data_IF_903596689691
#
_entry.id   IF_903596689691
#
_cell.length_a   1.000
_cell.length_b   1.000
_cell.length_c   1.000
_cell.angle_alpha   90.00
_cell.angle_beta   90.00
_cell.angle_gamma   90.00
#
_symmetry.space_group_name_H-M   'P 1'
#
loop_
_entity.id
_entity.type
_entity.pdbx_description
1 polymer ?
#
# COMPACT_ATOMS: atom_id res chain seq x y z
N UNK A 1 -23.09 -47.09 30.82
CA UNK A 1 -22.85 -46.20 30.70
C UNK A 1 -22.07 -45.02 29.87
N UNK A 2 -22.72 -44.58 29.14
CA UNK A 2 -22.17 -43.75 28.18
C UNK A 2 -20.56 -42.79 28.15
N UNK A 3 -20.20 -42.27 27.32
CA UNK A 3 -19.34 -41.36 26.37
C UNK A 3 -18.06 -41.14 27.10
N UNK A 4 -17.12 -41.82 26.23
CA UNK A 4 -15.91 -40.88 26.06
C UNK A 4 -15.94 -40.40 24.35
N UNK A 5 -16.48 -40.21 23.91
CA UNK A 5 -16.41 -39.00 22.57
C UNK A 5 -15.43 -38.14 22.83
N UNK A 6 -14.08 -38.00 22.53
CA UNK A 6 -13.35 -36.74 22.32
C UNK A 6 -14.04 -35.44 21.66
N UNK A 7 -14.10 -34.75 22.63
CA UNK A 7 -14.17 -33.62 22.13
C UNK A 7 -13.34 -32.95 21.25
N UNK A 8 -13.00 -33.28 20.48
CA UNK A 8 -12.43 -31.96 19.21
C UNK A 8 -12.32 -30.50 19.86
N UNK A 9 -11.28 -30.06 20.40
CA UNK A 9 -12.05 -28.52 21.02
C UNK A 9 -11.82 -27.70 19.72
N UNK A 10 -12.54 -27.94 19.26
CA UNK A 10 -13.36 -26.51 17.92
C UNK A 10 -12.98 -25.27 18.54
N UNK A 11 -11.98 -24.84 19.25
CA UNK A 11 -12.01 -23.24 19.34
C UNK A 11 -12.71 -22.71 18.66
N UNK A 12 -13.90 -21.98 18.86
CA UNK A 12 -14.89 -21.17 18.40
C UNK A 12 -14.38 -20.04 17.21
N UNK A 13 -15.04 -19.69 16.42
CA UNK A 13 -14.71 -18.95 15.07
C UNK A 13 -14.27 -17.58 16.00
N UNK A 14 -14.86 -17.24 16.99
CA UNK A 14 -14.79 -16.04 17.81
C UNK A 14 -13.22 -15.61 18.03
N UNK A 15 -12.82 -16.59 19.14
CA UNK A 15 -11.33 -16.87 19.41
C UNK A 15 -10.54 -16.41 17.61
N UNK A 16 -10.71 -17.16 16.94
CA UNK A 16 -9.67 -17.07 15.49
C UNK A 16 -10.01 -15.38 14.95
N UNK A 17 -11.09 -14.59 15.23
CA UNK A 17 -11.50 -13.66 15.09
C UNK A 17 -10.95 -12.74 15.33
N UNK A 18 -10.35 -12.95 17.37
CA UNK A 18 -10.19 -12.21 18.22
C UNK A 18 -8.63 -12.01 17.96
N UNK A 19 -8.14 -13.71 17.23
CA UNK A 19 -6.83 -13.36 17.09
C UNK A 19 -6.08 -12.48 16.03
N UNK A 20 -7.12 -12.56 14.72
CA UNK A 20 -6.53 -11.48 13.71
C UNK A 20 -6.99 -10.15 13.82
N UNK A 21 -7.82 -10.17 14.84
CA UNK A 21 -8.08 -8.44 15.03
C UNK A 21 -7.01 -7.85 16.10
N UNK A 22 -6.60 -9.13 16.87
CA UNK A 22 -5.09 -8.45 17.66
C UNK A 22 -3.81 -8.43 16.64
N UNK A 23 -3.97 -9.11 15.55
CA UNK A 23 -2.43 -8.78 15.14
C UNK A 23 -2.66 -7.71 13.92
N UNK A 24 -4.00 -7.31 13.54
CA UNK A 24 -3.97 -6.41 12.66
C UNK A 24 -4.03 -4.97 13.50
N UNK A 25 -4.22 -5.18 14.88
CA UNK A 25 -4.10 -4.01 15.45
C UNK A 25 -2.53 -3.16 15.44
N UNK A 26 -1.93 -4.16 15.62
CA UNK A 26 0.13 -3.66 15.60
C UNK A 26 0.35 -2.85 14.12
N UNK A 27 -0.60 -3.62 13.11
CA UNK A 27 -0.19 -2.86 11.70
C UNK A 27 -1.04 -1.89 11.46
N UNK A 28 -1.99 -1.91 11.98
CA UNK A 28 -2.93 -0.20 11.75
C UNK A 28 -2.29 0.82 12.83
N UNK A 29 -1.73 0.60 13.94
CA UNK A 29 -1.05 1.85 14.83
C UNK A 29 0.06 2.39 13.96
N UNK A 30 1.10 1.15 13.26
CA UNK A 30 2.07 1.76 12.51
C UNK A 30 1.85 2.21 11.47
N UNK A 31 0.59 1.68 10.93
CA UNK A 31 -0.12 2.32 9.59
C UNK A 31 -0.93 3.80 9.43
N UNK A 32 -1.08 4.24 10.69
CA UNK A 32 -1.67 5.27 11.32
C UNK A 32 -0.60 6.11 11.79
N UNK A 33 0.38 6.08 12.65
CA UNK A 33 1.75 6.85 12.43
C UNK A 33 2.24 7.02 11.40
N UNK A 34 2.43 6.39 10.11
CA UNK A 34 3.61 6.61 9.49
C UNK A 34 2.13 7.41 8.14
N UNK A 35 1.32 7.34 8.66
CA UNK A 35 0.30 8.52 7.58
C UNK A 35 0.57 9.66 8.34
N UNK A 36 0.18 9.65 9.80
CA UNK A 36 0.08 11.09 10.11
C UNK A 36 1.62 11.72 9.91
N UNK A 37 2.91 10.93 9.94
CA UNK A 37 3.92 11.46 9.58
C UNK A 37 4.25 11.83 8.34
N UNK A 38 3.68 11.48 7.05
CA UNK A 38 3.96 11.56 5.95
C UNK A 38 2.20 13.02 5.62
N UNK A 39 1.75 12.78 6.72
CA UNK A 39 0.96 14.09 6.14
C UNK A 39 1.57 15.33 6.94
N UNK A 40 2.03 15.53 8.36
CA UNK A 40 2.99 16.51 9.22
C UNK A 40 4.37 16.87 9.15
N UNK A 41 5.04 15.73 8.52
CA UNK A 41 6.23 15.90 7.99
C UNK A 41 7.10 17.41 7.39
N UNK A 42 7.95 17.84 7.45
CA UNK A 42 7.87 18.71 6.70
C UNK A 42 8.81 18.96 5.93
N UNK A 43 8.94 18.86 4.40
CA UNK A 43 9.51 18.75 3.71
C UNK A 43 11.37 19.35 3.57
N UNK A 44 11.20 20.99 4.15
CA UNK A 44 12.44 21.77 4.22
C UNK A 44 12.03 22.25 5.43
N UNK A 45 13.58 22.67 5.60
CA UNK A 45 14.40 23.39 7.18
C UNK A 45 13.37 24.68 7.34
N UNK A 46 12.47 25.30 6.60
CA UNK A 46 12.07 26.39 6.83
C UNK A 46 10.84 26.43 8.08
N UNK A 47 10.88 24.92 8.21
CA UNK A 47 10.07 24.86 9.67
C UNK A 47 10.59 25.22 11.15
N UNK A 48 11.68 24.98 10.31
CA UNK A 48 12.79 25.56 12.32
C UNK A 48 12.76 26.83 12.71
N UNK A 49 12.89 27.38 11.40
CA UNK A 49 12.26 29.28 11.47
C UNK A 49 11.37 29.26 12.40
N UNK A 50 10.11 29.23 11.65
CA UNK A 50 8.51 29.45 11.77
C UNK A 50 7.48 28.24 11.78
N UNK A 51 7.95 27.82 13.31
CA UNK A 51 7.07 26.44 13.15
C UNK A 51 5.71 26.34 13.02
N UNK A 52 4.82 27.35 13.08
CA UNK A 52 3.56 28.27 13.00
C UNK A 52 2.95 28.39 12.09
N UNK A 53 4.01 28.29 10.61
CA UNK A 53 3.73 29.29 9.46
C UNK A 53 3.20 27.52 8.80
N UNK A 54 2.09 27.80 7.56
CA UNK A 54 2.23 27.08 6.53
C UNK A 54 3.02 26.65 5.85
N UNK A 55 3.68 25.02 6.53
CA UNK A 55 4.96 24.92 5.86
C UNK A 55 4.12 23.42 4.73
N UNK A 56 5.26 23.25 3.96
CA UNK A 56 4.87 22.03 2.53
C UNK A 56 5.17 21.11 3.34
N UNK A 57 3.65 19.70 3.06
CA UNK A 57 4.29 18.49 4.08
C UNK A 57 5.24 17.70 3.10
N UNK A 58 5.75 16.99 3.28
CA UNK A 58 6.49 15.38 2.57
C UNK A 58 6.04 15.24 1.57
N UNK A 59 4.83 14.93 1.68
CA UNK A 59 3.81 14.33 0.73
C UNK A 59 4.22 15.16 -0.83
N UNK A 60 3.65 16.58 -0.61
CA UNK A 60 3.75 17.27 -1.71
C UNK A 60 4.62 17.35 -2.10
N UNK A 61 6.39 16.64 -2.04
CA UNK A 61 7.08 16.60 -3.03
C UNK A 61 7.18 15.57 -3.81
N UNK A 62 6.54 14.48 -3.20
CA UNK A 62 5.97 12.99 -3.70
C UNK A 62 5.04 13.44 -4.88
N UNK A 63 3.73 14.39 -4.75
CA UNK A 63 3.36 14.85 -5.66
C UNK A 63 3.57 15.42 -7.06
N UNK A 64 4.43 16.48 -6.49
CA UNK A 64 4.58 17.18 -7.66
C UNK A 64 6.13 16.63 -8.36
N UNK A 65 6.74 15.68 -7.81
CA UNK A 65 7.08 14.55 -8.33
C UNK A 65 6.89 13.63 -9.43
N UNK A 66 5.63 12.73 -8.90
CA UNK A 66 4.66 11.76 -9.38
C UNK A 66 4.24 12.98 -11.22
N UNK A 67 3.40 13.73 -10.73
CA UNK A 67 3.24 14.59 -11.73
C UNK A 67 4.41 15.28 -12.63
N UNK A 68 5.77 15.63 -11.94
CA UNK A 68 6.96 15.86 -13.20
C UNK A 68 6.91 14.51 -14.10
N UNK A 69 7.04 13.86 -13.79
CA UNK A 69 7.97 12.23 -14.21
C UNK A 69 6.23 11.84 -15.29
N UNK A 70 5.18 11.54 -14.73
CA UNK A 70 4.21 10.58 -15.18
C UNK A 70 3.56 11.89 -16.23
N UNK A 71 3.46 13.06 -16.11
CA UNK A 71 2.55 14.13 -17.32
C UNK A 71 3.84 14.66 -18.28
N UNK A 72 3.16 14.85 -19.38
CA UNK A 72 4.34 15.83 -20.11
C UNK A 72 3.86 17.14 -20.07
N UNK A 73 4.13 17.97 -20.11
CA UNK A 73 4.23 19.68 -19.99
C UNK A 73 2.94 20.51 -20.62
N UNK A 74 2.42 19.73 -21.53
CA UNK A 74 1.13 20.19 -22.41
C UNK A 74 0.00 19.92 -21.74
N UNK A 75 -0.14 19.14 -20.81
CA UNK A 75 -1.30 18.30 -19.77
C UNK A 75 -1.18 19.19 -18.83
N UNK A 76 -2.84 19.74 -19.10
CA UNK A 76 -3.13 20.55 -17.62
C UNK A 76 -3.79 19.41 -16.61
N UNK A 77 -3.21 19.58 -15.53
CA UNK A 77 -4.31 19.09 -14.28
C UNK A 77 -5.12 20.19 -13.71
N UNK A 78 -6.46 19.91 -13.67
CA UNK A 78 -7.36 20.35 -13.35
C UNK A 78 -8.00 20.16 -12.23
N UNK A 79 -8.52 21.12 -10.73
CA UNK A 79 -9.51 20.40 -9.57
C UNK A 79 -10.83 20.39 -10.14
N UNK A 80 -11.52 19.06 -10.39
CA UNK A 80 -12.68 18.69 -10.40
C UNK A 80 -13.73 18.80 -9.05
N UNK A 81 -13.25 18.96 -7.79
CA UNK A 81 -13.81 19.78 -7.16
C UNK A 81 -12.66 20.72 -5.78
N UNK A 82 -13.91 21.23 -5.33
CA UNK A 82 -13.22 22.17 -4.02
C UNK A 82 -12.14 21.50 -3.17
N UNK A 83 -12.73 20.56 -3.01
CA UNK A 83 -12.01 19.20 -1.26
C UNK A 83 -10.90 18.79 -2.56
N UNK A 84 -10.99 18.53 -3.63
CA UNK A 84 -9.66 17.90 -4.47
C UNK A 84 -8.27 17.65 -3.91
N UNK A 85 -7.70 19.10 -4.06
CA UNK A 85 -6.67 19.21 -2.86
C UNK A 85 -5.97 18.37 -1.81
N UNK A 86 -6.91 18.51 -1.30
CA UNK A 86 -6.93 18.08 0.29
C UNK A 86 -7.21 16.57 -0.04
N UNK A 87 -7.88 16.19 -0.79
CA UNK A 87 -8.57 14.75 -0.61
C UNK A 87 -7.19 13.95 -1.23
N UNK A 88 -6.58 14.53 -2.42
CA UNK A 88 -4.81 14.38 -3.16
C UNK A 88 -4.27 14.10 -1.65
N UNK A 89 -4.11 14.94 -0.79
CA UNK A 89 -2.90 15.35 0.03
C UNK A 89 -3.53 13.86 0.86
N UNK A 90 -4.38 13.89 1.43
CA UNK A 90 -4.86 12.95 2.62
C UNK A 90 -4.68 11.16 1.96
N UNK A 91 -5.41 11.03 0.74
CA UNK A 91 -4.63 9.92 -0.12
C UNK A 91 -3.71 9.61 -0.37
N UNK A 92 -2.40 10.50 -0.67
CA UNK A 92 -1.20 10.26 -1.01
C UNK A 92 -0.80 9.60 0.79
N UNK A 93 -1.04 10.45 1.08
CA UNK A 93 0.15 10.52 3.10
C UNK A 93 -0.84 9.00 3.68
N UNK A 94 -2.01 8.42 3.37
CA UNK A 94 -2.39 6.85 3.37
C UNK A 94 -1.57 6.30 2.47
N UNK A 95 -1.81 6.44 1.02
CA UNK A 95 -0.95 5.33 0.54
C UNK A 95 0.10 5.13 0.63
N UNK A 96 1.67 6.08 0.80
CA UNK A 96 2.67 6.09 1.15
C UNK A 96 3.01 5.76 2.52
N UNK A 97 2.21 5.64 3.47
CA UNK A 97 1.98 5.34 5.01
C UNK A 97 1.67 3.64 4.99
N UNK A 98 1.04 3.18 4.23
CA UNK A 98 0.70 2.00 4.00
C UNK A 98 1.56 1.45 3.19
N UNK A 99 2.48 1.98 2.21
CA UNK A 99 3.62 1.13 1.39
C UNK A 99 4.91 0.81 2.91
N UNK A 100 5.19 1.93 3.57
CA UNK A 100 6.50 1.74 4.50
C UNK A 100 5.59 0.89 5.38
N UNK A 101 4.15 0.89 5.81
CA UNK A 101 4.02 -0.24 7.26
C UNK A 101 4.12 -1.41 6.47
N UNK A 102 4.28 -1.97 5.30
CA UNK A 102 4.07 -3.12 4.53
C UNK A 102 5.06 -4.18 5.07
N UNK A 103 6.27 -3.74 5.93
CA UNK A 103 6.91 -5.11 6.59
C UNK A 103 6.25 -5.66 7.88
N UNK A 104 5.93 -4.51 8.95
CA UNK A 104 5.09 -4.80 9.70
C UNK A 104 3.86 -5.86 9.19
N UNK A 105 2.75 -4.97 7.87
CA UNK A 105 2.08 -5.88 7.42
C UNK A 105 2.53 -7.89 7.16
N UNK A 106 2.97 -7.49 6.15
CA UNK A 106 3.58 -8.80 6.27
C UNK A 106 4.28 -9.89 7.24
N UNK A 107 4.49 -9.36 8.69
CA UNK A 107 5.01 -10.15 9.94
C UNK A 107 4.04 -10.29 10.34
N UNK A 108 2.88 -9.58 10.20
CA UNK A 108 1.48 -10.18 11.14
C UNK A 108 1.24 -11.16 10.27
N UNK A 109 0.93 -10.78 8.81
CA UNK A 109 0.03 -12.33 8.12
C UNK A 109 0.84 -13.61 8.23
N UNK A 110 2.39 -13.18 8.10
CA UNK A 110 3.08 -14.27 8.42
C UNK A 110 2.44 -15.27 10.36
N UNK A 111 2.69 -14.65 10.93
CA UNK A 111 2.56 -14.73 12.37
C UNK A 111 0.93 -15.15 12.37
N UNK A 112 -0.18 -14.89 11.70
CA UNK A 112 -1.40 -15.36 11.69
C UNK A 112 -1.36 -17.08 10.86
N UNK A 113 -0.42 -16.89 9.98
CA UNK A 113 0.00 -18.27 9.30
C UNK A 113 1.00 -19.30 10.23
N UNK A 114 1.45 -18.96 10.89
CA UNK A 114 2.70 -19.38 11.99
C UNK A 114 1.84 -21.07 13.02
N UNK A 115 0.87 -20.49 13.15
CA UNK A 115 0.14 -21.66 13.83
C UNK A 115 0.16 -22.97 13.19
N UNK A 116 -0.25 -22.33 11.86
CA UNK A 116 -0.58 -24.03 10.78
C UNK A 116 0.46 -24.29 10.45
N UNK A 117 1.88 -23.85 10.68
CA UNK A 117 3.02 -24.45 10.16
C UNK A 117 3.83 -25.21 11.02
N UNK A 118 4.32 -26.13 10.40
CA UNK A 118 5.17 -27.39 11.15
C UNK A 118 6.45 -26.75 11.87
N UNK A 119 6.73 -26.90 13.39
CA UNK A 119 7.32 -26.72 14.48
C UNK A 119 9.34 -26.35 13.47
N UNK A 120 9.67 -27.15 12.65
CA UNK A 120 10.32 -26.80 12.04
C UNK A 120 10.17 -25.98 10.79
N UNK A 121 9.62 -25.31 10.38
CA UNK A 121 9.71 -24.39 9.27
C UNK A 121 8.92 -23.11 9.69
N UNK A 122 8.88 -22.95 11.02
CA UNK A 122 8.61 -21.84 11.77
C UNK A 122 9.65 -20.40 11.89
N UNK A 123 10.94 -21.15 11.82
CA UNK A 123 11.97 -20.50 11.76
C UNK A 123 12.02 -19.64 10.30
N UNK A 124 10.96 -19.76 9.19
CA UNK A 124 10.82 -19.10 7.87
C UNK A 124 10.43 -17.58 8.16
N UNK A 125 10.11 -17.31 9.26
CA UNK A 125 9.52 -15.95 9.19
C UNK A 125 10.17 -14.55 8.45
N UNK A 126 11.43 -14.82 8.99
CA UNK A 126 12.50 -13.68 8.49
C UNK A 126 12.35 -13.61 6.84
N UNK A 127 12.93 -14.81 6.04
CA UNK A 127 12.57 -14.69 4.51
C UNK A 127 11.39 -14.56 4.29
N UNK A 128 10.24 -14.93 4.64
CA UNK A 128 9.13 -14.54 4.45
C UNK A 128 9.11 -13.12 4.40
N UNK A 129 9.04 -12.52 5.82
CA UNK A 129 9.11 -11.05 5.66
C UNK A 129 9.40 -10.26 4.69
N UNK A 130 10.74 -10.32 4.18
CA UNK A 130 11.74 -9.66 3.70
C UNK A 130 11.06 -10.14 2.14
N UNK A 131 10.92 -11.67 1.89
CA UNK A 131 10.62 -11.81 0.49
C UNK A 131 8.93 -11.01 0.25
N UNK A 132 8.23 -10.86 0.95
CA UNK A 132 7.41 -10.11 0.78
C UNK A 132 7.42 -8.56 0.77
N UNK A 133 8.07 -8.00 1.46
CA UNK A 133 8.61 -6.47 1.41
C UNK A 133 8.89 -6.45 0.31
N UNK A 134 10.39 -7.46 -0.04
CA UNK A 134 10.73 -6.70 -1.57
C UNK A 134 10.33 -6.72 -2.11
N UNK A 135 9.09 -8.31 -2.72
CA UNK A 135 8.18 -8.08 -3.80
C UNK A 135 7.52 -6.66 -4.10
N UNK A 136 6.85 -6.88 -3.01
CA UNK A 136 5.85 -5.64 -2.81
C UNK A 136 6.41 -4.38 -3.28
N UNK A 137 7.47 -3.61 -2.96
CA UNK A 137 8.65 -2.49 -3.09
C UNK A 137 8.61 -2.91 -4.73
N UNK A 138 9.14 -3.80 -5.15
CA UNK A 138 9.90 -4.40 -6.29
C UNK A 138 8.36 -3.82 -7.06
N UNK A 139 7.09 -4.40 -7.09
CA UNK A 139 6.37 -4.24 -7.73
C UNK A 139 5.42 -2.88 -8.07
N UNK A 140 5.84 -2.19 -6.73
CA UNK A 140 5.37 -0.56 -6.52
C UNK A 140 6.31 0.48 -7.74
N UNK A 141 7.45 -0.01 -7.23
CA UNK A 141 8.69 0.82 -7.93
C UNK A 141 8.58 0.16 -10.00
N UNK A 142 7.81 -0.96 -10.23
CA UNK A 142 7.52 -0.88 -11.44
C UNK A 142 6.33 -0.80 -12.11
N UNK A 143 5.38 -0.23 -11.05
CA UNK A 143 4.15 -0.02 -11.67
C UNK A 143 4.64 1.51 -11.69
N UNK A 144 5.64 2.43 -10.63
CA UNK A 144 5.72 3.88 -11.02
C UNK A 144 6.79 4.02 -12.40
N UNK A 145 7.77 2.56 -12.51
CA UNK A 145 8.92 3.31 -13.66
C UNK A 145 8.15 2.78 -15.05
N UNK A 146 7.53 1.42 -15.17
CA UNK A 146 7.18 0.91 -15.93
C UNK A 146 5.40 1.16 -16.63
N UNK A 147 4.59 0.42 -15.85
CA UNK A 147 3.44 0.47 -16.22
C UNK A 147 2.38 1.83 -15.82
N UNK A 148 2.64 3.02 -15.13
CA UNK A 148 2.20 3.98 -15.48
C UNK A 148 2.65 5.19 -16.49
N UNK A 149 3.89 5.16 -17.18
CA UNK A 149 3.99 5.47 -18.36
C UNK A 149 3.71 5.17 -19.50
N UNK A 150 3.36 3.86 -19.45
CA UNK A 150 2.27 3.07 -20.73
C UNK A 150 1.19 3.11 -20.43
N UNK A 151 0.46 3.43 -19.28
CA UNK A 151 -0.78 4.15 -19.28
C UNK A 151 -1.09 4.89 -19.76
N UNK A 152 -0.39 6.29 -19.38
CA UNK A 152 -0.71 7.48 -19.51
C UNK A 152 -0.26 7.84 -20.91
N UNK A 153 0.92 7.10 -21.76
CA UNK A 153 1.14 7.52 -22.67
C UNK A 153 -0.03 6.41 -23.50
N UNK A 154 -0.86 5.58 -23.49
CA UNK A 154 -1.57 5.58 -24.24
C UNK A 154 -2.98 5.68 -23.99
N UNK A 155 -3.44 6.53 -23.12
CA UNK A 155 -4.52 7.12 -22.60
C UNK A 155 -4.49 8.76 -23.65
N UNK A 156 -3.02 9.43 -23.60
CA UNK A 156 -2.37 10.47 -24.28
C UNK A 156 -2.67 10.56 -26.06
N UNK A 157 -2.33 9.55 -26.28
CA UNK A 157 -2.30 8.64 -27.91
C UNK A 157 -3.89 8.48 -28.51
N UNK A 158 -4.66 8.18 -27.45
CA UNK A 158 -6.07 8.29 -27.76
C UNK A 158 -6.97 9.91 -27.79
N UNK A 159 -6.17 10.39 -26.83
CA UNK A 159 -6.95 12.24 -26.70
C UNK A 159 -7.05 12.68 -27.84
N UNK A 160 -6.53 12.70 -28.82
CA UNK A 160 -6.76 13.42 -30.40
C UNK A 160 -7.98 13.25 -31.04
N UNK A 161 -7.91 11.67 -30.40
CA UNK A 161 -9.21 10.93 -31.10
C UNK A 161 -10.58 11.38 -30.38
N UNK A 162 -10.66 12.12 -29.28
CA UNK A 162 -11.69 12.39 -28.67
C UNK A 162 -12.46 13.28 -28.78
N UNK A 163 -11.63 14.59 -29.43
CA UNK A 163 -11.81 15.84 -29.35
C UNK A 163 -11.94 16.27 -28.30
N UNK A 164 -11.11 16.17 -27.28
CA UNK A 164 -11.26 16.71 -26.07
C UNK A 164 -9.84 17.24 -25.50
N UNK A 165 -10.13 18.73 -25.13
CA UNK A 165 -8.90 19.16 -24.46
C UNK A 165 -7.85 18.13 -23.89
N UNK A 166 -6.77 18.59 -23.72
CA UNK A 166 -5.56 18.03 -22.77
C UNK A 166 -5.39 18.15 -21.04
N UNK A 167 -6.70 18.32 -20.77
CA UNK A 167 -7.18 18.89 -19.46
C UNK A 167 -7.63 17.10 -18.60
N UNK A 168 -6.55 16.93 -17.63
CA UNK A 168 -6.92 15.92 -16.80
C UNK A 168 -7.36 16.35 -15.64
N UNK A 169 -8.61 15.47 -15.15
CA UNK A 169 -8.83 15.86 -13.53
C UNK A 169 -7.77 15.24 -12.15
N UNK A 170 -7.43 15.77 -11.66
CA UNK A 170 -6.25 15.89 -10.29
C UNK A 170 -6.22 14.46 -9.38
N UNK A 171 -7.67 14.91 -9.33
CA UNK A 171 -8.31 13.45 -8.32
C UNK A 171 -7.99 11.92 -9.24
N UNK A 172 -8.80 11.98 -10.74
CA UNK A 172 -8.68 11.11 -11.20
C UNK A 172 -7.07 10.52 -11.83
N UNK A 173 -5.79 11.15 -11.77
CA UNK A 173 -4.93 11.00 -12.44
C UNK A 173 -4.32 10.23 -10.76
N UNK A 174 -4.48 11.06 -9.63
CA UNK A 174 -4.06 10.59 -8.51
C UNK A 174 -4.70 9.20 -8.37
N UNK A 175 -5.74 9.35 -8.13
CA UNK A 175 -6.41 8.03 -8.02
C UNK A 175 -6.10 6.61 -9.12
N UNK A 176 -6.02 7.28 -9.76
CA UNK A 176 -5.22 5.96 -11.50
C UNK A 176 -3.44 5.59 -10.87
N UNK A 177 -2.89 6.71 -10.45
CA UNK A 177 -1.74 6.50 -9.85
C UNK A 177 -1.55 5.69 -8.76
N UNK A 178 -2.04 5.89 -7.92
CA UNK A 178 -2.29 4.94 -6.71
C UNK A 178 -2.80 3.80 -6.62
N UNK A 179 -4.07 3.68 -7.11
CA UNK A 179 -4.72 2.32 -7.30
C UNK A 179 -3.66 1.26 -8.23
N UNK A 180 -3.02 2.03 -9.27
CA UNK A 180 -1.96 0.90 -9.95
C UNK A 180 -0.42 0.72 -9.43
N UNK A 181 0.18 1.73 -8.34
CA UNK A 181 0.89 1.28 -7.37
C UNK A 181 0.68 0.28 -6.70
N UNK A 182 -0.48 0.22 -5.73
CA UNK A 182 -0.40 -0.44 -4.61
C UNK A 182 -1.37 -2.26 -5.15
N UNK A 183 -2.19 -2.51 -6.71
CA UNK A 183 -2.98 -3.25 -6.85
C UNK A 183 -1.81 -4.06 -7.60
N UNK A 184 -0.96 -3.20 -8.35
CA UNK A 184 0.35 -3.94 -9.10
C UNK A 184 1.30 -4.49 -7.69
N UNK A 185 1.92 -3.64 -6.49
CA UNK A 185 2.69 -3.68 -5.35
C UNK A 185 2.03 -5.40 -4.61
N UNK A 186 0.64 -5.51 -4.58
CA UNK A 186 0.08 -6.76 -4.35
C UNK A 186 0.10 -7.79 -5.06
N UNK A 187 -0.08 -7.51 -6.40
CA UNK A 187 0.15 -8.55 -7.59
C UNK A 187 1.40 -9.13 -7.70
N UNK A 188 2.47 -8.50 -6.96
CA UNK A 188 4.18 -8.96 -6.91
C UNK A 188 4.32 -10.02 -5.83
N UNK A 189 3.12 -9.54 -4.71
CA UNK A 189 3.50 -10.50 -3.54
C UNK A 189 2.63 -11.86 -3.94
N UNK A 190 1.70 -12.35 -4.65
CA UNK A 190 1.63 -13.75 -5.24
C UNK A 190 2.50 -14.81 -4.86
N UNK A 191 3.55 -14.44 -5.76
CA UNK A 191 4.84 -15.48 -5.51
C UNK A 191 5.07 -16.60 -3.97
N UNK A 192 4.89 -15.49 -3.30
CA UNK A 192 5.23 -15.64 -1.40
C UNK A 192 4.23 -16.61 -1.38
N UNK A 193 2.71 -15.94 -1.80
CA UNK A 193 1.57 -17.07 -0.72
C UNK A 193 1.36 -17.89 -1.82
N UNK A 194 2.07 -18.47 -3.17
CA UNK A 194 2.26 -19.59 -3.83
C UNK A 194 3.00 -20.28 -3.10
N UNK A 195 3.88 -20.15 -3.10
CA UNK A 195 5.42 -20.81 -2.25
C UNK A 195 4.83 -21.33 -0.83
N UNK A 196 4.48 -20.63 0.45
CA UNK A 196 3.44 -20.64 1.33
C UNK A 196 2.44 -21.35 1.38
N UNK A 197 1.60 -21.76 0.69
CA UNK A 197 0.62 -22.41 0.06
C UNK A 197 1.00 -24.01 -0.11
N UNK A 198 2.06 -23.96 -1.11
CA UNK A 198 2.67 -25.51 -1.22
C UNK A 198 3.16 -25.86 -0.29
N UNK A 199 4.07 -25.17 0.33
CA UNK A 199 4.70 -25.86 2.37
C UNK A 199 3.74 -26.33 2.90
N UNK A 200 2.41 -25.50 3.04
CA UNK A 200 0.80 -26.26 3.70
C UNK A 200 0.61 -27.52 2.86
N UNK A 201 0.60 -27.61 1.98
CA UNK A 201 0.00 -28.95 1.03
C UNK A 201 0.78 -30.13 1.40
N UNK A 202 2.15 -29.68 1.72
CA UNK A 202 3.25 -31.30 2.02
C UNK A 202 3.04 -31.73 3.33
N UNK A 203 2.01 -31.92 4.38
CA UNK A 203 1.68 -31.46 5.39
C UNK A 203 0.32 -32.43 5.77
#
# INVERSE_FOLDING_TARGET
>A
MGQKGGAEKLLPIWEHVNELAKLLRAWIYTFIIATILFMVLPADASFLRDPFSFYKPLVSVIILYIKARLLPSNVQLIAGSFTGPIEIYVVASVVFGFIVSIPVLAYEVYRFIDPALKPSERRSVYPFVSAFTLLFIAGAIFAFLILLPFIVLGTLIFLPYTGAAPLVNIEDFYALVFFTILTTGFAFTLPVFIVLLVLMEDQ
#
